data_IF_469593838469
#
_entry.id   IF_469593838469
#
_cell.length_a   1.000
_cell.length_b   1.000
_cell.length_c   1.000
_cell.angle_alpha   90.00
_cell.angle_beta   90.00
_cell.angle_gamma   90.00
#
_symmetry.space_group_name_H-M   'P 1'
#
loop_
_entity.id
_entity.type
_entity.pdbx_description
1 polymer ?
#
# COMPACT_ATOMS: atom_id res chain seq x y z
N UNK A 1 9.30 -25.31 -11.37
CA UNK A 1 9.69 -26.31 -11.29
C UNK A 1 10.11 -26.25 -9.82
N UNK A 2 11.29 -25.79 -9.67
CA UNK A 2 12.27 -25.71 -8.68
C UNK A 2 11.61 -25.56 -7.46
N UNK A 3 10.49 -24.85 -7.20
CA UNK A 3 10.08 -24.75 -6.13
C UNK A 3 9.27 -25.84 -5.20
N UNK A 4 8.90 -26.08 -6.20
CA UNK A 4 8.00 -27.66 -5.86
C UNK A 4 8.72 -28.63 -5.41
N UNK A 5 10.21 -28.88 -5.93
CA UNK A 5 11.10 -29.62 -5.73
C UNK A 5 11.26 -29.68 -4.11
N UNK A 6 12.10 -27.89 -3.73
CA UNK A 6 12.36 -27.86 -2.66
C UNK A 6 11.47 -27.98 -1.80
N UNK A 7 10.23 -27.97 -1.96
CA UNK A 7 9.19 -28.10 -1.11
C UNK A 7 8.98 -30.02 -0.74
N UNK A 8 8.82 -30.31 -1.65
CA UNK A 8 8.64 -31.87 -1.80
C UNK A 8 10.01 -32.96 -0.64
N UNK A 9 10.83 -31.94 -1.14
CA UNK A 9 12.32 -32.54 -0.39
C UNK A 9 12.46 -31.93 0.90
N UNK A 10 11.63 -31.46 1.59
CA UNK A 10 11.92 -30.13 2.70
C UNK A 10 13.03 -29.40 3.08
N UNK A 11 13.54 -29.19 1.84
CA UNK A 11 14.75 -27.99 1.92
C UNK A 11 14.69 -27.12 2.96
N UNK A 12 15.70 -26.24 3.48
CA UNK A 12 15.38 -24.97 4.31
C UNK A 12 16.79 -24.45 3.99
N UNK A 13 17.06 -22.80 3.68
CA UNK A 13 17.89 -22.55 4.46
C UNK A 13 18.03 -20.66 4.33
N UNK A 14 18.40 -19.93 4.54
CA UNK A 14 18.22 -18.20 4.13
C UNK A 14 18.02 -18.10 2.71
N UNK A 15 18.79 -19.17 1.66
CA UNK A 15 18.91 -18.45 -0.33
C UNK A 15 17.23 -18.96 -0.29
N UNK A 16 17.35 -19.80 0.32
CA UNK A 16 15.36 -20.74 -0.29
C UNK A 16 14.17 -19.87 0.63
N UNK A 17 14.37 -19.05 1.34
CA UNK A 17 13.48 -17.65 1.92
C UNK A 17 13.35 -16.53 1.01
N UNK A 18 14.84 -16.25 0.19
CA UNK A 18 15.45 -15.18 -0.79
C UNK A 18 14.84 -15.63 -2.04
N UNK A 19 15.03 -17.12 -2.17
CA UNK A 19 14.32 -17.33 -3.42
C UNK A 19 12.72 -17.41 -3.55
N UNK A 20 12.25 -17.81 -2.73
CA UNK A 20 10.81 -17.41 -2.47
C UNK A 20 10.11 -15.99 -2.63
N UNK A 21 11.08 -15.28 -1.57
CA UNK A 21 11.20 -13.43 -1.57
C UNK A 21 11.11 -12.85 -3.36
N UNK A 22 11.96 -13.26 -3.97
CA UNK A 22 12.44 -12.77 -4.97
C UNK A 22 11.23 -13.04 -6.60
N UNK A 23 10.87 -14.39 -6.04
CA UNK A 23 9.77 -15.24 -6.90
C UNK A 23 8.92 -14.24 -5.99
N UNK A 24 8.02 -13.78 -5.51
CA UNK A 24 7.51 -12.73 -5.05
C UNK A 24 7.35 -11.58 -5.54
N UNK A 25 8.84 -10.81 -5.84
CA UNK A 25 8.81 -9.76 -6.22
C UNK A 25 8.39 -9.84 -7.77
N UNK A 26 8.66 -10.77 -8.65
CA UNK A 26 8.52 -11.21 -9.86
C UNK A 26 6.49 -11.35 -10.44
N UNK A 27 6.21 -12.12 -9.33
CA UNK A 27 4.99 -12.79 -9.86
C UNK A 27 3.96 -11.74 -10.53
N UNK A 28 3.60 -12.89 -11.53
CA UNK A 28 2.87 -12.41 -12.31
C UNK A 28 1.49 -12.44 -12.13
N UNK A 29 0.39 -11.14 -12.05
CA UNK A 29 -0.72 -10.66 -11.27
C UNK A 29 -1.58 -12.54 -11.94
N UNK A 30 -2.04 -12.69 -10.96
CA UNK A 30 -3.74 -13.89 -11.08
C UNK A 30 -4.52 -13.24 -12.28
N UNK A 31 -5.18 -13.92 -13.01
CA UNK A 31 -6.23 -13.29 -13.81
C UNK A 31 -7.40 -12.85 -13.09
N UNK A 32 -7.30 -13.42 -12.06
CA UNK A 32 -8.72 -13.14 -10.84
C UNK A 32 -7.86 -13.68 -9.49
N UNK A 33 -9.20 -13.14 -8.43
CA UNK A 33 -8.85 -13.43 -7.30
C UNK A 33 -8.86 -14.43 -6.96
N UNK A 34 -9.67 -15.31 -7.52
CA UNK A 34 -9.90 -16.67 -6.82
C UNK A 34 -8.26 -17.52 -7.48
N UNK A 35 -7.59 -16.96 -8.18
CA UNK A 35 -6.42 -17.44 -8.49
C UNK A 35 -5.32 -17.29 -7.63
N UNK A 36 -5.30 -15.89 -6.94
CA UNK A 36 -4.26 -15.61 -6.34
C UNK A 36 -3.77 -16.77 -5.14
N UNK A 37 -2.12 -16.87 -6.00
CA UNK A 37 -1.65 -17.65 -4.85
C UNK A 37 -0.12 -16.79 -4.26
N UNK A 38 0.45 -16.03 -4.11
CA UNK A 38 1.46 -15.41 -3.75
C UNK A 38 1.44 -15.35 -2.49
N UNK A 39 0.10 -15.37 -1.59
CA UNK A 39 0.19 -15.86 -0.06
C UNK A 39 0.63 -16.84 -0.14
N UNK A 40 0.53 -17.95 -0.90
CA UNK A 40 1.25 -19.36 -0.32
C UNK A 40 2.75 -19.21 0.09
N UNK A 41 3.29 -18.41 -1.29
CA UNK A 41 4.68 -18.63 -1.24
C UNK A 41 5.22 -17.48 0.17
N UNK A 42 4.54 -16.57 0.30
CA UNK A 42 4.41 -15.60 1.42
C UNK A 42 4.47 -16.42 2.80
N UNK A 43 4.14 -17.22 2.91
CA UNK A 43 3.44 -18.23 4.28
C UNK A 43 4.65 -18.93 4.50
N UNK A 44 4.92 -19.62 3.47
CA UNK A 44 5.43 -20.63 3.29
C UNK A 44 7.15 -20.13 4.01
N UNK A 45 7.62 -19.04 2.97
CA UNK A 45 9.08 -18.51 3.30
C UNK A 45 8.82 -17.31 4.82
N UNK A 46 7.80 -17.15 5.10
CA UNK A 46 7.97 -16.58 6.67
C UNK A 46 8.25 -18.18 7.47
N UNK A 47 7.53 -19.19 7.32
CA UNK A 47 7.33 -20.24 8.11
C UNK A 47 8.54 -20.62 8.15
N UNK A 48 9.50 -21.16 6.87
CA UNK A 48 10.66 -21.23 6.89
C UNK A 48 11.72 -20.43 7.11
N UNK A 49 11.37 -18.96 7.71
CA UNK A 49 12.73 -17.79 7.78
C UNK A 49 11.86 -18.20 9.63
N UNK A 50 11.55 -18.15 10.36
CA UNK A 50 10.71 -18.83 11.42
C UNK A 50 11.70 -19.76 12.35
N UNK A 51 11.28 -21.45 11.35
CA UNK A 51 12.08 -22.80 11.71
C UNK A 51 13.38 -22.28 11.56
N UNK A 52 14.28 -21.69 10.78
CA UNK A 52 15.62 -21.52 10.77
C UNK A 52 15.95 -20.27 11.93
N UNK A 53 14.96 -19.58 13.04
CA UNK A 53 15.43 -18.68 13.84
C UNK A 53 15.78 -17.48 13.27
N UNK A 54 15.31 -17.08 11.84
CA UNK A 54 15.97 -15.94 11.29
C UNK A 54 15.10 -14.51 12.43
N UNK A 55 14.18 -14.77 12.64
CA UNK A 55 13.56 -13.98 13.88
C UNK A 55 14.03 -13.70 15.40
N UNK A 56 15.51 -14.37 15.47
CA UNK A 56 15.95 -14.60 17.34
C UNK A 56 16.80 -13.75 16.83
N UNK A 57 17.44 -13.22 18.09
CA UNK A 57 18.71 -12.91 18.09
C UNK A 57 19.84 -13.32 17.48
N UNK A 58 20.95 -12.87 16.92
CA UNK A 58 21.90 -13.98 16.42
C UNK A 58 23.13 -14.27 17.48
N UNK A 59 23.56 -15.23 18.08
CA UNK A 59 24.17 -15.11 19.12
C UNK A 59 26.17 -14.64 18.38
N UNK A 60 25.96 -14.27 17.24
CA UNK A 60 27.15 -13.90 16.42
C UNK A 60 27.36 -12.14 16.81
N UNK A 61 26.54 -11.44 16.99
CA UNK A 61 26.21 -10.25 17.67
C UNK A 61 27.17 -10.05 19.08
N UNK A 62 26.94 -11.38 19.62
CA UNK A 62 26.93 -10.73 21.39
C UNK A 62 28.49 -11.69 21.38
N UNK A 63 29.24 -12.24 20.66
CA UNK A 63 30.73 -13.27 20.79
C UNK A 63 31.54 -12.26 20.14
N UNK A 64 32.91 -11.71 20.63
CA UNK A 64 33.66 -10.83 19.67
C UNK A 64 34.57 -11.46 19.72
N UNK A 65 34.35 -12.70 19.69
CA UNK A 65 35.38 -13.66 19.24
C UNK A 65 35.21 -14.18 17.58
N UNK A 66 34.19 -13.85 16.92
CA UNK A 66 33.32 -14.80 15.42
C UNK A 66 34.12 -13.98 14.05
N UNK A 67 34.11 -15.21 13.65
CA UNK A 67 34.92 -14.33 11.74
C UNK A 67 34.16 -13.58 11.54
N UNK A 68 34.71 -12.43 10.71
CA UNK A 68 34.22 -11.72 9.64
C UNK A 68 32.93 -12.25 9.03
N UNK A 69 33.24 -13.43 8.28
CA UNK A 69 32.32 -14.47 7.81
C UNK A 69 31.24 -14.32 8.68
N UNK A 70 30.93 -15.25 10.03
CA UNK A 70 29.79 -15.27 10.57
C UNK A 70 29.37 -14.00 10.96
N UNK A 71 29.59 -12.85 10.97
CA UNK A 71 28.60 -11.50 10.98
C UNK A 71 28.44 -11.32 9.82
N UNK A 72 28.66 -11.44 8.69
CA UNK A 72 28.06 -11.25 7.04
C UNK A 72 27.10 -12.39 6.95
N UNK A 73 27.14 -13.29 8.04
CA UNK A 73 25.81 -14.41 7.89
C UNK A 73 24.88 -14.20 8.09
N UNK A 74 25.09 -13.65 9.60
CA UNK A 74 24.28 -12.88 10.96
C UNK A 74 23.31 -12.09 9.78
N UNK A 75 24.27 -11.03 9.44
CA UNK A 75 23.37 -9.76 8.89
C UNK A 75 22.37 -10.11 7.39
N UNK A 76 23.30 -11.18 6.68
CA UNK A 76 22.42 -12.14 5.62
C UNK A 76 20.70 -12.67 6.48
N UNK A 77 21.07 -13.18 7.56
CA UNK A 77 19.94 -13.76 8.20
C UNK A 77 18.71 -12.78 8.37
N UNK A 78 19.35 -11.25 9.48
CA UNK A 78 18.27 -10.51 9.90
C UNK A 78 17.68 -9.43 8.76
N UNK A 79 18.74 -9.67 6.93
CA UNK A 79 18.16 -9.39 5.91
C UNK A 79 16.86 -9.73 5.43
N UNK A 80 17.20 -11.18 5.84
CA UNK A 80 16.35 -12.10 4.74
C UNK A 80 14.88 -11.39 5.48
N UNK A 81 14.99 -11.65 7.38
CA UNK A 81 13.47 -11.73 7.76
C UNK A 81 13.00 -10.46 7.69
N UNK A 82 13.80 -9.44 7.79
CA UNK A 82 13.15 -7.75 7.86
C UNK A 82 12.64 -7.61 6.37
N UNK A 83 13.22 -8.59 5.42
CA UNK A 83 12.73 -8.34 3.82
C UNK A 83 11.48 -9.33 3.96
N UNK A 84 11.08 -10.04 4.26
CA UNK A 84 10.19 -11.21 4.25
C UNK A 84 9.16 -11.04 5.18
N UNK A 85 9.61 -9.98 6.01
CA UNK A 85 8.28 -9.86 7.27
C UNK A 85 7.66 -8.49 6.72
N UNK A 86 8.39 -7.77 6.06
CA UNK A 86 7.77 -6.39 5.65
C UNK A 86 7.56 -6.60 4.15
N UNK A 87 7.26 -7.59 3.69
CA UNK A 87 6.53 -8.09 2.52
C UNK A 87 4.97 -8.76 2.86
N UNK A 88 5.39 -9.52 3.54
CA UNK A 88 4.17 -9.76 4.12
C UNK A 88 3.30 -9.40 4.97
N UNK A 89 3.45 -8.47 6.45
CA UNK A 89 2.98 -7.24 6.03
C UNK A 89 2.17 -5.96 5.26
N UNK A 90 2.70 -6.46 4.11
CA UNK A 90 2.14 -5.50 3.25
C UNK A 90 1.11 -6.04 2.51
N UNK A 91 1.35 -7.31 1.68
CA UNK A 91 0.26 -8.32 1.36
C UNK A 91 -0.97 -8.61 1.88
N UNK A 92 -0.64 -9.45 3.14
CA UNK A 92 -1.64 -9.24 4.34
C UNK A 92 -2.30 -7.98 4.40
N UNK A 93 -1.59 -6.99 4.72
CA UNK A 93 -2.62 -5.28 4.98
C UNK A 93 -3.45 -5.07 3.42
N UNK A 94 -2.77 -5.09 2.33
CA UNK A 94 -3.92 -5.38 1.42
C UNK A 94 -5.02 -5.97 1.00
N UNK A 95 -4.52 -7.15 1.59
CA UNK A 95 -5.82 -8.26 1.86
C UNK A 95 -6.53 -7.87 2.85
N UNK A 96 -6.31 -7.02 3.47
CA UNK A 96 -7.39 -7.23 4.63
C UNK A 96 -6.72 -7.62 6.01
N UNK A 97 -6.11 -8.74 6.18
CA UNK A 97 -5.55 -9.14 7.14
C UNK A 97 -4.42 -8.59 7.66
N UNK A 98 -4.91 -7.83 9.01
CA UNK A 98 -4.32 -7.26 9.34
C UNK A 98 -3.46 -7.20 10.71
N UNK A 99 -2.42 -8.33 10.38
CA UNK A 99 -1.60 -8.76 11.44
C UNK A 99 -0.56 -7.85 12.45
N UNK A 100 -0.96 -7.66 13.69
CA UNK A 100 0.34 -6.71 14.35
C UNK A 100 1.50 -7.29 13.85
N UNK A 101 2.35 -5.93 13.47
CA UNK A 101 3.82 -5.85 13.34
C UNK A 101 4.63 -6.68 14.70
N UNK A 102 5.02 -7.84 14.39
CA UNK A 102 6.03 -8.61 15.40
C UNK A 102 7.38 -7.62 16.03
N UNK A 103 7.43 -7.25 17.81
CA UNK A 103 8.24 -6.93 18.16
C UNK A 103 8.98 -7.87 18.80
N UNK A 104 10.14 -7.76 17.75
CA UNK A 104 11.31 -8.82 18.17
C UNK A 104 12.13 -8.05 18.89
N UNK A 105 13.50 -8.14 19.57
CA UNK A 105 14.74 -7.48 19.87
C UNK A 105 15.28 -7.01 18.93
N UNK A 106 15.32 -7.42 17.19
CA UNK A 106 16.01 -7.01 16.20
C UNK A 106 14.73 -5.62 15.48
N UNK A 107 13.43 -5.56 15.84
CA UNK A 107 12.88 -4.59 14.85
C UNK A 107 12.31 -3.53 16.23
N UNK A 108 12.57 -3.97 17.53
CA UNK A 108 12.57 -2.70 18.89
C UNK A 108 13.31 -1.88 18.04
N UNK A 109 14.90 -2.66 18.01
CA UNK A 109 16.09 -1.98 17.92
C UNK A 109 16.87 -1.33 16.69
N UNK A 110 15.67 -1.28 15.72
CA UNK A 110 15.81 -1.39 14.16
C UNK A 110 16.72 0.50 13.70
N UNK A 111 16.10 1.37 15.05
CA UNK A 111 17.19 2.76 14.73
C UNK A 111 18.32 2.38 14.81
N UNK A 112 19.06 1.29 14.97
CA UNK A 112 20.53 1.00 15.34
C UNK A 112 21.36 0.32 13.97
N UNK A 113 20.15 -0.13 14.06
CA UNK A 113 20.50 -1.59 13.09
C UNK A 113 21.06 -1.37 12.01
N UNK A 114 20.68 -0.17 11.22
CA UNK A 114 21.08 0.36 9.94
C UNK A 114 22.51 1.17 10.11
N UNK A 115 23.61 1.43 11.39
CA UNK A 115 24.16 2.05 11.42
C UNK A 115 25.26 0.91 11.81
N UNK A 116 25.10 0.10 11.38
CA UNK A 116 26.41 -1.65 11.76
C UNK A 116 27.24 -1.26 10.58
N UNK A 117 28.74 -1.26 10.99
CA UNK A 117 29.85 -1.51 10.05
C UNK A 117 29.61 -1.98 8.87
N UNK A 118 28.78 -3.17 8.40
CA UNK A 118 28.54 -4.10 7.21
C UNK A 118 27.16 -4.13 6.97
N UNK A 119 26.32 -2.71 7.41
CA UNK A 119 25.09 -2.06 6.52
C UNK A 119 25.52 -1.95 5.21
N UNK A 120 24.54 -1.72 4.36
CA UNK A 120 24.00 -1.91 2.98
C UNK A 120 23.48 -0.38 2.51
N UNK A 121 23.21 -0.08 1.41
CA UNK A 121 22.06 1.65 1.49
C UNK A 121 20.92 0.92 1.50
N UNK A 122 20.43 -0.16 1.59
CA UNK A 122 18.84 -0.71 1.34
C UNK A 122 18.29 -1.08 2.76
N UNK A 123 19.92 -0.84 3.94
CA UNK A 123 19.18 -1.37 5.43
C UNK A 123 18.90 0.05 5.89
N UNK A 124 19.22 0.95 5.55
CA UNK A 124 18.83 2.56 5.99
C UNK A 124 16.83 2.67 4.86
N UNK A 125 16.91 2.29 3.75
CA UNK A 125 15.32 2.04 3.54
C UNK A 125 14.31 0.98 4.49
N UNK A 126 15.17 0.10 4.84
CA UNK A 126 14.48 -1.01 5.80
C UNK A 126 13.79 -0.35 7.22
N UNK A 127 15.01 0.13 7.25
CA UNK A 127 14.97 0.48 8.95
C UNK A 127 13.74 2.17 8.57
N UNK A 128 13.78 3.05 7.72
CA UNK A 128 12.52 3.99 7.14
C UNK A 128 11.50 3.13 7.65
N UNK A 129 11.24 2.16 6.70
CA UNK A 129 9.94 1.11 6.03
C UNK A 129 9.58 1.06 8.16
N UNK A 130 9.84 -0.28 8.57
CA UNK A 130 9.65 -0.22 10.01
C UNK A 130 9.23 0.71 10.84
N UNK A 131 9.96 2.05 11.12
CA UNK A 131 10.13 2.82 11.96
C UNK A 131 8.46 3.38 11.41
N UNK A 132 8.19 4.01 9.60
CA UNK A 132 7.26 4.48 9.54
C UNK A 132 5.84 3.36 9.65
N UNK A 133 5.87 2.19 9.67
CA UNK A 133 5.03 1.55 10.62
C UNK A 133 4.58 1.89 11.84
N UNK A 134 5.44 1.92 12.54
CA UNK A 134 5.40 2.41 14.18
C UNK A 134 4.77 3.66 14.23
N UNK A 135 5.22 4.69 13.37
CA UNK A 135 4.24 5.74 13.53
C UNK A 135 2.70 6.05 13.22
N UNK A 136 2.38 4.87 12.48
CA UNK A 136 1.76 4.86 11.83
C UNK A 136 0.24 4.28 12.76
N UNK A 137 0.86 3.09 13.20
CA UNK A 137 0.60 2.60 14.30
C UNK A 137 0.16 3.06 15.71
N UNK A 138 0.29 4.13 15.51
CA UNK A 138 0.30 5.19 16.96
C UNK A 138 -1.01 6.51 16.23
N UNK A 139 -0.15 7.03 15.97
CA UNK A 139 -1.41 7.74 14.61
C UNK A 139 -2.92 7.11 14.47
N UNK A 140 -3.02 6.11 14.27
CA UNK A 140 -4.25 5.20 14.20
C UNK A 140 -4.74 5.25 15.29
N UNK A 141 -4.22 5.32 16.33
CA UNK A 141 -4.80 5.29 17.93
C UNK A 141 -5.22 6.18 18.45
N UNK A 142 -4.20 7.29 18.34
CA UNK A 142 -4.20 8.64 18.27
C UNK A 142 -5.76 9.67 17.91
N UNK A 143 -5.86 9.19 16.30
CA UNK A 143 -7.12 9.92 15.57
C UNK A 143 -8.45 8.99 16.05
N UNK A 144 -8.04 7.72 16.25
CA UNK A 144 -9.60 7.43 16.92
C UNK A 144 -9.83 7.78 18.62
N UNK A 145 -8.76 7.86 19.54
CA UNK A 145 -8.89 8.86 20.42
C UNK A 145 -9.63 10.10 20.21
N UNK A 146 -8.97 10.69 19.24
CA UNK A 146 -9.45 12.47 18.99
C UNK A 146 -10.79 12.69 18.14
N UNK A 147 -11.46 11.47 17.79
CA UNK A 147 -12.68 10.96 16.48
C UNK A 147 -13.97 11.96 17.97
N UNK A 148 -13.74 11.41 19.22
CA UNK A 148 -14.95 11.80 19.71
C UNK A 148 -14.62 13.46 20.63
N UNK A 149 -13.54 14.15 20.23
CA UNK A 149 -13.24 15.42 20.69
C UNK A 149 -13.57 16.49 19.75
N UNK A 150 -14.16 17.83 20.47
CA UNK A 150 -14.85 19.21 19.58
C UNK A 150 -13.50 19.25 18.73
N UNK A 151 -13.28 19.92 17.84
CA UNK A 151 -11.89 20.61 17.26
C UNK A 151 -12.37 21.97 16.75
N UNK A 152 -11.78 23.00 16.89
CA UNK A 152 -12.45 24.49 16.44
C UNK A 152 -11.33 24.51 14.84
N UNK A 153 -10.03 23.58 14.80
CA UNK A 153 -10.01 23.76 13.04
C UNK A 153 -10.25 22.46 12.67
N UNK A 154 -10.82 23.26 11.03
CA UNK A 154 -11.37 22.12 10.12
C UNK A 154 -10.12 20.92 9.76
N UNK A 155 -9.83 21.49 9.43
CA UNK A 155 -8.10 20.54 9.32
C UNK A 155 -7.36 20.02 10.07
N UNK A 156 -7.76 19.54 11.71
CA UNK A 156 -6.97 18.86 12.64
C UNK A 156 -6.68 18.05 12.28
N UNK A 157 -7.37 16.76 11.46
CA UNK A 157 -6.86 15.51 11.05
C UNK A 157 -5.52 15.55 10.06
N UNK A 158 -5.38 16.82 9.10
CA UNK A 158 -4.63 16.54 8.41
C UNK A 158 -2.91 17.00 9.25
N UNK A 159 -3.69 18.44 10.11
CA UNK A 159 -2.65 18.68 10.73
C UNK A 159 -1.85 17.85 12.31
N UNK A 160 -3.10 16.90 12.73
CA UNK A 160 -2.82 15.90 13.37
C UNK A 160 -1.58 14.86 12.36
N UNK A 161 -2.08 14.02 11.59
CA UNK A 161 -1.19 13.15 10.36
C UNK A 161 -0.02 14.26 10.46
N UNK A 162 0.03 15.11 9.72
CA UNK A 162 1.42 15.59 9.50
C UNK A 162 2.24 15.81 10.10
N UNK A 163 1.86 16.91 11.60
CA UNK A 163 2.76 16.08 13.15
C UNK A 163 3.21 15.28 13.44
N UNK A 164 2.50 14.20 13.43
CA UNK A 164 3.12 13.09 13.62
C UNK A 164 4.01 12.18 12.69
N UNK A 165 4.08 11.93 11.60
CA UNK A 165 4.82 12.02 10.50
C UNK A 165 5.69 12.73 10.19
N UNK A 166 5.81 13.90 10.70
CA UNK A 166 6.79 14.96 10.15
C UNK A 166 8.38 14.52 10.83
N UNK A 167 8.29 14.20 12.02
CA UNK A 167 10.12 13.90 12.10
C UNK A 167 10.65 12.66 11.26
N UNK A 168 9.68 11.67 11.11
CA UNK A 168 10.04 10.45 10.00
C UNK A 168 10.43 11.40 8.99
N UNK A 169 9.40 12.27 8.55
CA UNK A 169 9.77 12.80 6.87
C UNK A 169 11.50 13.47 6.89
N UNK A 170 11.44 14.58 8.22
CA UNK A 170 12.68 14.71 7.85
C UNK A 170 13.61 14.30 8.10
N UNK A 171 13.51 12.66 8.91
CA UNK A 171 14.86 11.85 8.91
C UNK A 171 15.16 11.13 7.65
N UNK A 172 14.14 10.75 6.96
CA UNK A 172 13.84 9.97 5.86
C UNK A 172 13.96 10.59 3.89
N UNK A 173 13.45 11.91 4.36
CA UNK A 173 13.04 12.27 3.31
C UNK A 173 13.55 13.82 3.08
N UNK A 174 15.02 14.56 3.46
CA UNK A 174 15.14 15.73 3.44
C UNK A 174 15.49 16.49 2.04
N UNK A 175 14.16 17.05 2.11
CA UNK A 175 13.61 17.88 0.66
C UNK A 175 12.75 17.85 0.42
N UNK A 176 12.02 17.04 0.86
CA UNK A 176 10.48 16.58 0.93
C UNK A 176 9.59 17.34 1.70
N UNK A 177 8.89 18.39 1.36
CA UNK A 177 7.77 19.16 1.98
C UNK A 177 6.28 19.08 1.63
N UNK A 178 5.39 18.86 3.11
CA UNK A 178 4.43 18.42 2.72
C UNK A 178 3.49 19.73 1.39
N UNK A 179 4.11 20.39 1.13
CA UNK A 179 3.38 21.53 0.60
C UNK A 179 4.14 21.67 -1.47
N UNK A 180 5.44 21.19 -1.29
CA UNK A 180 6.49 21.23 -2.52
C UNK A 180 7.19 19.61 -2.69
N UNK A 181 6.77 19.03 -3.21
CA UNK A 181 7.45 17.40 -3.14
C UNK A 181 8.12 17.93 -4.59
N UNK A 182 9.99 17.79 -4.08
CA UNK A 182 10.67 17.97 -5.37
C UNK A 182 10.84 16.43 -5.90
N UNK A 183 11.26 16.70 -6.94
CA UNK A 183 11.50 15.09 -7.92
C UNK A 183 12.85 14.48 -7.22
N UNK A 184 13.28 13.38 -6.73
CA UNK A 184 14.46 12.88 -6.80
C UNK A 184 14.81 11.80 -7.47
N UNK A 185 15.89 11.98 -7.94
CA UNK A 185 16.59 11.30 -8.71
C UNK A 185 17.21 9.94 -8.08
N UNK A 186 17.22 10.06 -7.12
CA UNK A 186 17.16 8.78 -6.50
C UNK A 186 15.95 7.94 -6.63
N UNK A 187 15.97 6.29 -6.72
CA UNK A 187 15.05 5.31 -7.03
C UNK A 187 14.40 5.07 -5.71
N UNK A 188 15.73 4.69 -4.50
CA UNK A 188 15.24 4.24 -3.39
C UNK A 188 14.42 5.89 -2.54
N UNK A 189 14.60 7.07 -2.73
CA UNK A 189 14.21 7.95 -2.04
C UNK A 189 12.93 8.68 -2.71
N UNK A 190 13.02 8.19 -4.23
CA UNK A 190 11.60 7.85 -4.93
C UNK A 190 10.48 6.90 -4.47
N UNK A 191 10.64 5.56 -3.85
CA UNK A 191 10.30 4.68 -3.19
C UNK A 191 9.68 4.87 -2.07
N UNK A 192 10.30 5.84 -1.09
CA UNK A 192 10.30 6.06 0.08
C UNK A 192 9.36 7.43 0.38
N UNK A 193 9.15 8.41 -0.74
CA UNK A 193 8.20 8.99 -1.05
C UNK A 193 7.27 8.31 -1.21
N UNK A 194 6.82 7.79 -2.39
CA UNK A 194 5.26 7.48 -2.39
C UNK A 194 4.68 6.42 -1.41
N UNK A 195 5.63 5.93 -0.38
CA UNK A 195 5.23 4.87 0.40
C UNK A 195 4.65 5.97 1.31
N UNK A 196 5.47 7.15 1.85
CA UNK A 196 5.08 8.38 3.05
C UNK A 196 3.96 9.02 2.39
N UNK A 197 3.73 9.11 0.88
CA UNK A 197 2.82 9.69 0.76
C UNK A 197 1.12 9.11 0.36
N UNK A 198 1.29 7.80 0.07
CA UNK A 198 0.55 6.99 0.13
C UNK A 198 -0.43 6.68 1.59
N UNK A 199 0.94 6.73 2.64
CA UNK A 199 0.13 6.01 3.95
C UNK A 199 -0.17 7.24 4.54
N UNK A 200 -0.01 8.75 4.43
CA UNK A 200 -0.44 10.02 4.45
C UNK A 200 -2.13 10.19 3.76
N UNK A 201 -2.30 9.56 2.99
CA UNK A 201 -3.67 9.53 2.03
C UNK A 201 -4.40 8.54 2.61
N UNK A 202 -3.70 7.76 3.01
CA UNK A 202 -4.39 6.63 3.34
C UNK A 202 -5.08 6.48 4.82
N UNK A 203 -4.09 7.39 5.70
CA UNK A 203 -5.04 7.87 6.81
C UNK A 203 -5.69 8.61 6.86
N UNK A 204 -5.67 9.91 6.15
CA UNK A 204 -6.26 10.68 5.78
C UNK A 204 -7.83 10.40 5.20
N UNK A 205 -8.08 9.68 3.95
CA UNK A 205 -9.12 8.64 3.63
C UNK A 205 -9.74 7.93 4.41
N UNK A 206 -9.29 7.35 5.52
CA UNK A 206 -9.46 6.49 6.56
C UNK A 206 -10.38 7.21 7.54
N UNK A 207 -9.93 8.73 7.85
CA UNK A 207 -10.68 9.32 8.37
C UNK A 207 -12.10 9.65 8.00
N UNK A 208 -12.10 10.03 6.79
CA UNK A 208 -13.47 10.11 5.90
C UNK A 208 -14.26 8.80 6.31
N UNK A 209 -13.98 7.75 6.77
CA UNK A 209 -15.06 6.65 7.09
C UNK A 209 -15.64 6.90 8.29
N UNK A 210 -14.86 7.57 9.25
CA UNK A 210 -15.60 7.82 10.74
C UNK A 210 -16.33 8.92 10.79
N UNK A 211 -17.88 9.20 10.57
CA UNK A 211 -18.83 9.76 11.01
C UNK A 211 -18.64 11.05 11.55
N UNK A 212 -18.07 11.19 12.46
CA UNK A 212 -17.90 12.05 13.54
C UNK A 212 -16.82 12.96 13.50
N UNK A 213 -15.90 12.13 12.48
CA UNK A 213 -14.97 13.16 11.53
C UNK A 213 -15.37 13.94 10.34
N UNK A 214 -15.82 12.98 9.66
CA UNK A 214 -16.39 13.23 8.09
C UNK A 214 -16.64 15.32 7.80
N UNK A 215 -15.87 15.49 7.22
CA UNK A 215 -16.12 16.72 7.07
C UNK A 215 -15.69 17.55 4.89
N UNK A 216 -16.11 18.40 4.85
CA UNK A 216 -15.77 19.06 3.96
C UNK A 216 -14.40 19.45 3.60
N UNK A 217 -13.49 20.04 4.45
CA UNK A 217 -12.23 20.13 4.75
C UNK A 217 -11.45 19.12 4.43
N UNK A 218 -11.53 17.75 5.41
CA UNK A 218 -10.96 16.57 5.57
C UNK A 218 -11.54 15.93 4.19
N UNK A 219 -13.17 16.26 2.94
CA UNK A 219 -12.61 15.86 2.13
C UNK A 219 -11.58 16.23 1.17
N UNK A 220 -11.32 17.83 1.02
CA UNK A 220 -10.77 18.38 0.82
C UNK A 220 -9.22 18.22 0.60
N UNK A 221 -8.90 18.31 1.59
CA UNK A 221 -7.20 17.47 1.93
C UNK A 221 -6.81 16.44 1.55
N UNK A 222 -7.71 15.26 1.49
CA UNK A 222 -7.48 13.97 1.04
C UNK A 222 -7.63 13.96 -1.10
N UNK A 223 -8.74 15.02 -1.10
CA UNK A 223 -8.48 15.32 -2.68
C UNK A 223 -7.24 16.09 -2.96
N UNK A 224 -6.30 16.68 -2.45
CA UNK A 224 -5.42 17.74 -2.57
C UNK A 224 -4.37 16.52 -2.40
N UNK A 225 -4.70 16.02 -1.64
CA UNK A 225 -3.40 15.02 -1.08
C UNK A 225 -3.62 13.59 -2.48
N UNK A 226 -4.29 13.24 -2.75
CA UNK A 226 -4.71 12.21 -4.06
C UNK A 226 -4.09 12.99 -5.22
N UNK A 227 -4.48 13.95 -5.65
CA UNK A 227 -4.08 14.70 -6.77
C UNK A 227 -2.18 15.05 -6.67
N UNK A 228 -2.15 15.43 -5.76
CA UNK A 228 -0.62 15.81 -5.37
C UNK A 228 0.05 14.64 -5.53
N UNK A 229 -0.35 13.24 -5.72
CA UNK A 229 0.31 11.86 -5.19
C UNK A 229 0.56 11.64 -7.10
N UNK A 230 -0.87 11.65 -7.85
CA UNK A 230 -0.71 11.75 -9.07
C UNK A 230 0.17 12.84 -9.72
N UNK A 231 0.44 14.06 -9.74
CA UNK A 231 1.04 15.12 -10.31
C UNK A 231 2.46 14.53 -10.04
N UNK A 232 3.20 14.13 -9.06
CA UNK A 232 4.63 13.48 -8.69
C UNK A 232 4.53 12.29 -9.93
N UNK A 233 3.78 10.87 -9.45
CA UNK A 233 3.72 10.12 -10.34
C UNK A 233 3.62 10.63 -12.17
N UNK A 234 3.03 11.81 -12.79
CA UNK A 234 3.38 11.71 -13.84
C UNK A 234 5.19 12.59 -13.80
N UNK A 235 5.21 13.53 -13.11
CA UNK A 235 6.55 14.81 -12.51
C UNK A 235 7.81 13.25 -13.02
N UNK A 236 7.69 12.37 -11.96
CA UNK A 236 8.74 11.38 -11.85
C UNK A 236 8.76 10.29 -13.00
N UNK A 237 7.62 9.74 -13.74
CA UNK A 237 7.40 8.59 -14.59
C UNK A 237 8.15 9.51 -16.20
N UNK A 238 8.09 10.85 -16.24
CA UNK A 238 8.33 11.78 -17.50
C UNK A 238 9.77 12.15 -17.12
N UNK A 239 10.34 12.16 -16.24
CA UNK A 239 11.95 13.36 -15.55
C UNK A 239 12.53 12.07 -15.28
N UNK A 240 12.82 11.05 -14.69
CA UNK A 240 13.52 9.99 -14.56
C UNK A 240 13.15 9.09 -15.67
N UNK A 241 12.16 8.51 -15.98
CA UNK A 241 11.45 7.67 -17.07
C UNK A 241 11.74 6.22 -16.57
N UNK A 242 12.23 4.87 -17.22
CA UNK A 242 12.31 3.82 -17.20
C UNK A 242 12.96 2.94 -16.03
N UNK A 243 13.89 3.98 -15.29
CA UNK A 243 14.57 3.01 -13.98
C UNK A 243 13.37 3.19 -13.09
N UNK A 244 12.51 3.90 -13.05
CA UNK A 244 11.03 4.02 -12.21
C UNK A 244 10.67 2.36 -12.75
N UNK A 245 10.29 1.51 -13.10
CA UNK A 245 9.83 0.59 -13.75
C UNK A 245 10.14 -0.65 -12.83
N UNK A 246 11.53 -0.28 -12.43
CA UNK A 246 12.05 -1.23 -11.52
C UNK A 246 11.69 -0.98 -9.71
N UNK A 247 10.55 0.20 -9.80
CA UNK A 247 9.65 -0.03 -8.24
C UNK A 247 8.94 -1.05 -8.20
N UNK A 248 8.94 -1.28 -6.72
CA UNK A 248 8.18 -2.47 -6.10
C UNK A 248 6.80 -2.42 -6.04
N UNK A 249 5.91 -3.90 -6.57
CA UNK A 249 4.90 -4.01 -7.27
C UNK A 249 3.45 -3.16 -6.99
N UNK A 250 3.82 -2.90 -5.05
CA UNK A 250 2.57 -1.82 -4.42
C UNK A 250 2.76 -0.49 -4.90
N UNK A 251 4.55 -0.05 -5.16
CA UNK A 251 4.21 1.46 -5.69
C UNK A 251 3.18 1.23 -6.76
N UNK A 252 2.76 1.00 -7.71
CA UNK A 252 2.02 1.30 -8.84
C UNK A 252 0.31 1.40 -8.61
N UNK A 253 -0.02 0.34 -7.24
CA UNK A 253 -1.28 0.06 -6.36
C UNK A 253 -1.23 1.42 -5.34
N UNK A 254 -0.39 1.84 -4.92
CA UNK A 254 -0.41 3.33 -4.25
C UNK A 254 -0.87 4.29 -5.20
N UNK A 255 -0.22 4.41 -6.40
CA UNK A 255 -0.55 5.78 -7.41
C UNK A 255 -1.99 5.18 -7.96
N UNK A 256 -2.16 4.39 -8.43
CA UNK A 256 -3.80 3.68 -8.78
C UNK A 256 -5.12 4.47 -8.00
N UNK A 257 -4.35 3.78 -6.87
CA UNK A 257 -5.17 3.86 -5.61
C UNK A 257 -5.73 5.63 -5.27
N UNK A 258 -4.33 6.29 -5.27
CA UNK A 258 -4.82 7.90 -5.49
C UNK A 258 -5.37 8.34 -6.59
N UNK A 259 -4.80 7.93 -7.90
CA UNK A 259 -5.65 8.34 -9.03
C UNK A 259 -7.21 8.43 -8.91
N UNK A 260 -7.83 7.33 -8.26
CA UNK A 260 -9.56 6.65 -8.01
C UNK A 260 -9.96 7.39 -7.19
N UNK A 261 -9.47 7.62 -6.01
CA UNK A 261 -9.62 8.62 -5.17
C UNK A 261 -10.13 9.94 -5.10
N UNK A 262 -9.30 10.65 -5.94
CA UNK A 262 -8.86 11.71 -6.81
C UNK A 262 -10.51 11.61 -7.23
N UNK A 263 -10.60 10.74 -8.29
CA UNK A 263 -12.08 10.58 -9.18
C UNK A 263 -12.94 10.41 -8.35
N UNK A 264 -13.18 9.89 -7.53
CA UNK A 264 -14.38 9.67 -6.26
C UNK A 264 -14.66 11.20 -5.57
N UNK A 265 -13.87 12.03 -4.76
CA UNK A 265 -13.72 12.58 -4.42
C UNK A 265 -14.38 14.41 -5.25
N UNK A 266 -13.84 14.52 -6.42
CA UNK A 266 -13.94 15.38 -7.19
C UNK A 266 -15.58 16.08 -7.43
N UNK A 267 -16.67 15.26 -7.51
CA UNK A 267 -17.61 15.33 -7.65
C UNK A 267 -18.49 15.98 -6.79
N UNK A 268 -18.07 15.40 -5.06
CA UNK A 268 -18.48 16.23 -4.23
C UNK A 268 -17.87 17.72 -3.65
N UNK A 269 -16.97 18.03 -4.15
CA UNK A 269 -15.94 19.23 -3.87
C UNK A 269 -15.92 20.40 -5.03
N UNK A 270 -15.55 20.06 -6.20
CA UNK A 270 -15.66 21.18 -7.45
C UNK A 270 -16.96 21.42 -8.03
N UNK A 271 -18.24 20.73 -7.70
CA UNK A 271 -19.27 20.94 -8.57
C UNK A 271 -19.12 20.48 -10.13
N UNK A 272 -20.31 20.99 -10.59
CA UNK A 272 -19.61 20.53 -12.19
C UNK A 272 -19.33 21.71 -12.77
N UNK A 273 -17.87 22.28 -12.46
CA UNK A 273 -17.51 23.09 -13.01
C UNK A 273 -16.52 22.53 -14.31
N UNK A 274 -16.47 22.46 -15.84
CA UNK A 274 -16.22 21.57 -16.63
C UNK A 274 -14.77 21.99 -16.85
N UNK A 275 -14.19 22.82 -16.86
CA UNK A 275 -12.43 23.19 -16.14
C UNK A 275 -12.07 22.38 -15.49
N UNK A 276 -12.46 22.17 -14.53
CA UNK A 276 -11.63 21.78 -13.30
C UNK A 276 -11.71 20.45 -13.76
N UNK A 277 -12.61 19.95 -13.93
CA UNK A 277 -12.97 18.24 -14.40
C UNK A 277 -12.09 17.87 -15.87
N UNK A 278 -11.81 18.73 -16.20
CA UNK A 278 -10.90 18.50 -17.78
C UNK A 278 -9.66 18.26 -17.23
N UNK A 279 -9.05 19.40 -16.62
CA UNK A 279 -7.94 19.41 -15.93
C UNK A 279 -7.41 17.66 -15.13
N UNK A 280 -8.31 17.56 -14.34
CA UNK A 280 -8.07 16.47 -13.44
C UNK A 280 -8.33 15.23 -14.45
N UNK A 281 -9.03 14.57 -15.37
CA UNK A 281 -9.27 13.80 -16.44
C UNK A 281 -8.07 14.04 -17.12
N UNK A 282 -7.29 14.73 -17.21
CA UNK A 282 -5.99 15.07 -18.27
C UNK A 282 -5.22 14.10 -17.44
N UNK A 283 -5.03 14.99 -16.25
CA UNK A 283 -4.24 14.24 -15.21
C UNK A 283 -4.09 12.79 -14.96
N UNK A 284 -5.21 12.26 -14.62
CA UNK A 284 -5.53 10.96 -14.31
C UNK A 284 -5.27 10.14 -16.03
N UNK A 285 -5.45 10.71 -17.14
CA UNK A 285 -5.00 10.02 -17.74
C UNK A 285 -3.51 9.91 -18.24
N UNK A 286 -2.98 10.76 -17.81
CA UNK A 286 -1.61 10.78 -17.80
C UNK A 286 -1.06 10.02 -17.05
N UNK A 287 -1.37 9.89 -15.85
CA UNK A 287 -1.18 8.57 -14.92
C UNK A 287 -1.18 6.93 -15.14
N UNK A 288 -2.70 6.74 -16.13
CA UNK A 288 -3.27 5.56 -16.28
C UNK A 288 -2.17 5.37 -17.54
N UNK A 289 -1.97 6.08 -18.32
CA UNK A 289 -1.05 5.14 -19.81
C UNK A 289 0.35 5.42 -19.09
N UNK A 290 1.70 6.24 -18.25
CA UNK A 290 2.62 5.89 -17.88
C UNK A 290 2.28 4.60 -16.57
N UNK A 291 1.72 3.82 -15.98
CA UNK A 291 1.07 3.25 -15.77
C UNK A 291 0.82 1.63 -16.71
N UNK A 292 0.27 1.90 -17.35
CA UNK A 292 0.69 1.28 -18.62
C UNK A 292 1.79 0.36 -19.55
N UNK A 293 2.65 1.99 -19.39
CA UNK A 293 3.60 1.76 -20.58
C UNK A 293 4.23 1.13 -19.25
N UNK A 294 4.88 1.56 -18.29
CA UNK A 294 6.19 0.90 -16.67
C UNK A 294 5.19 -0.63 -16.46
N UNK A 295 4.35 -1.21 -16.58
CA UNK A 295 3.61 -2.22 -16.74
C UNK A 295 3.69 -3.22 -17.74
N UNK A 296 3.85 -3.00 -19.12
CA UNK A 296 4.31 -2.99 -20.60
C UNK A 296 5.83 -3.24 -20.77
N UNK A 297 6.32 -2.80 -19.87
CA UNK A 297 7.87 -2.63 -19.85
C UNK A 297 8.62 -4.07 -19.39
N UNK A 298 9.46 -4.64 -20.33
CA UNK A 298 9.50 -4.87 -21.80
C UNK A 298 8.24 -5.53 -22.27
N UNK A 299 8.36 -5.50 -23.43
CA UNK A 299 6.89 -5.74 -24.58
C UNK A 299 6.50 -7.18 -23.95
N UNK A 300 6.78 -8.17 -23.51
CA UNK A 300 6.62 -9.76 -22.79
C UNK A 300 6.01 -9.33 -21.43
N UNK A 301 6.13 -8.39 -20.95
CA UNK A 301 5.78 -8.50 -19.60
C UNK A 301 4.38 -7.61 -19.41
N UNK A 302 3.67 -8.37 -18.58
CA UNK A 302 2.55 -7.67 -18.13
C UNK A 302 2.35 -7.81 -16.51
N UNK A 303 3.02 -6.69 -16.12
CA UNK A 303 3.20 -6.52 -14.71
C UNK A 303 1.59 -5.88 -14.05
N UNK A 304 1.87 -5.31 -12.65
CA UNK A 304 0.81 -4.55 -12.11
C UNK A 304 0.26 -3.50 -12.43
N UNK A 305 1.23 -2.80 -13.09
CA UNK A 305 0.98 -1.58 -13.45
C UNK A 305 0.24 -1.34 -14.55
N UNK A 306 -0.01 -2.48 -15.57
CA UNK A 306 -0.48 -2.62 -16.84
C UNK A 306 -1.73 -2.68 -16.44
N UNK A 307 -2.31 -3.40 -15.95
CA UNK A 307 -3.44 -4.30 -15.27
C UNK A 307 -4.25 -2.83 -14.88
N UNK A 308 -3.42 -1.88 -13.90
CA UNK A 308 -4.02 -0.68 -13.26
C UNK A 308 -4.33 0.10 -13.75
N UNK A 309 -3.26 0.30 -15.30
CA UNK A 309 -3.22 1.72 -16.25
C UNK A 309 -4.49 1.45 -17.05
N UNK A 310 -4.51 0.41 -17.70
CA UNK A 310 -5.79 -0.10 -18.57
C UNK A 310 -7.29 -0.03 -17.62
N UNK A 311 -7.18 -0.27 -16.30
CA UNK A 311 -8.47 -0.28 -15.59
C UNK A 311 -9.07 1.25 -15.46
N UNK A 312 -7.67 1.71 -14.95
CA UNK A 312 -8.32 3.19 -14.97
C UNK A 312 -8.29 4.29 -16.48
N UNK A 313 -7.72 3.66 -17.66
CA UNK A 313 -8.29 3.98 -18.62
C UNK A 313 -9.57 3.58 -19.06
N UNK A 314 -10.12 2.19 -18.49
CA UNK A 314 -11.72 2.05 -18.61
C UNK A 314 -12.46 2.78 -18.24
N UNK A 315 -12.24 3.11 -16.99
CA UNK A 315 -13.50 4.10 -16.04
C UNK A 315 -13.21 5.75 -16.48
N UNK A 316 -11.75 6.21 -17.03
CA UNK A 316 -11.96 7.41 -17.52
C UNK A 316 -12.62 7.47 -18.89
N UNK A 317 -12.75 6.45 -19.95
CA UNK A 317 -13.84 6.54 -21.11
C UNK A 317 -14.58 6.54 -20.44
N UNK A 318 -15.35 5.60 -19.34
CA UNK A 318 -16.78 5.73 -19.38
C UNK A 318 -17.44 6.85 -18.86
N UNK A 319 -16.76 7.67 -17.76
CA UNK A 319 -16.64 8.48 -17.34
C UNK A 319 -17.64 10.01 -18.64
N UNK A 320 -16.04 10.18 -19.34
CA UNK A 320 -16.31 10.60 -20.65
C UNK A 320 -17.21 10.68 -21.71
N UNK A 321 -18.11 9.11 -22.11
CA UNK A 321 -18.95 8.66 -22.69
C UNK A 321 -20.25 9.19 -21.97
N UNK A 322 -20.17 9.01 -20.63
CA UNK A 322 -21.61 9.35 -20.45
C UNK A 322 -22.01 10.80 -20.29
N UNK A 323 -20.86 11.86 -20.82
CA UNK A 323 -21.09 13.23 -20.72
C UNK A 323 -21.88 13.58 -22.19
N UNK A 324 -21.57 12.77 -22.94
CA UNK A 324 -22.00 13.44 -24.51
C UNK A 324 -23.42 12.36 -24.80
N UNK A 325 -24.07 11.36 -23.94
CA UNK A 325 -25.64 11.23 -24.53
C UNK A 325 -26.96 11.86 -23.79
N UNK A 326 -27.99 11.86 -24.45
CA UNK A 326 -29.39 12.59 -23.84
C UNK A 326 -29.40 11.54 -22.77
N UNK A 327 -29.90 11.96 -21.05
CA UNK A 327 -30.38 11.19 -19.90
C UNK A 327 -31.94 10.67 -20.96
N UNK A 328 -32.01 9.62 -21.10
CA UNK A 328 -33.37 8.17 -21.10
C UNK A 328 -33.29 7.99 -19.56
N UNK A 329 -34.48 7.90 -18.94
CA UNK A 329 -34.44 7.63 -17.86
C UNK A 329 -35.01 6.14 -18.01
N UNK A 330 -34.46 5.06 -18.06
CA UNK A 330 -35.23 3.75 -17.98
C UNK A 330 -35.26 2.96 -16.56
N UNK A 331 -36.66 2.93 -16.55
CA UNK A 331 -37.18 2.48 -15.17
C UNK A 331 -37.95 1.15 -15.31
N UNK A 332 -37.02 0.27 -14.50
CA UNK A 332 -37.40 -1.19 -14.04
C UNK A 332 -37.21 -1.73 -13.27
N UNK A 333 -38.18 -1.80 -12.26
CA UNK A 333 -37.85 -2.69 -11.20
C UNK A 333 -38.50 -4.11 -11.41
N UNK A 334 -38.79 -4.86 -10.19
CA UNK A 334 -39.13 -6.66 -10.32
C UNK A 334 -38.20 -7.45 -9.18
N UNK A 335 -38.56 -8.20 -8.82
CA UNK A 335 -39.25 -8.50 -7.56
C UNK A 335 -38.42 -9.04 -6.74
N UNK A 336 -38.81 -9.25 -5.13
CA UNK A 336 -38.27 -9.75 -3.84
C UNK A 336 -39.09 -11.35 -3.91
N UNK A 337 -38.64 -12.14 -3.67
CA UNK A 337 -38.96 -13.56 -2.77
C UNK A 337 -38.50 -13.93 -1.94
N UNK A 338 -39.31 -14.77 -0.68
CA UNK A 338 -37.80 -14.73 0.53
C UNK A 338 -38.02 -16.32 1.21
N UNK A 339 -37.69 -15.80 2.29
CA UNK A 339 -37.48 -17.62 3.31
C UNK A 339 -36.43 -18.57 2.82
N UNK A 340 -35.63 -19.05 3.58
CA UNK A 340 -35.28 -19.39 5.55
C UNK A 340 -34.01 -20.04 5.50
N UNK A 341 -33.78 -20.59 7.09
CA UNK A 341 -34.08 -19.69 8.21
C UNK A 341 -33.22 -20.51 9.29
N UNK A 342 -32.17 -20.41 9.82
CA UNK A 342 -32.02 -21.42 11.10
C UNK A 342 -30.92 -20.74 12.21
N UNK A 343 -31.21 -20.81 13.46
CA UNK A 343 -30.61 -20.05 14.67
C UNK A 343 -29.13 -20.87 15.16
N UNK A 344 -28.40 -21.04 15.86
CA UNK A 344 -28.19 -19.63 16.98
C UNK A 344 -26.87 -20.23 17.75
N UNK A 345 -26.38 -19.08 17.74
CA UNK A 345 -25.28 -19.57 19.25
C UNK A 345 -24.54 -18.47 19.47
N UNK A 346 -24.72 -17.23 20.56
CA UNK A 346 -24.63 -15.97 21.10
C UNK A 346 -22.88 -15.50 22.04
N UNK A 347 -22.52 -15.16 21.31
CA UNK A 347 -21.95 -14.06 22.51
C UNK A 347 -21.14 -12.49 22.00
N UNK A 348 -22.52 -11.72 21.95
CA UNK A 348 -22.02 -10.25 22.62
C UNK A 348 -21.11 -9.42 21.72
N UNK A 349 -20.99 -8.08 21.84
CA UNK A 349 -21.91 -7.59 20.70
C UNK A 349 -21.12 -6.16 19.77
N UNK A 350 -21.68 -5.92 18.34
CA UNK A 350 -21.67 -5.07 17.78
C UNK A 350 -20.33 -4.26 17.27
N UNK A 351 -19.82 -4.80 16.00
CA UNK A 351 -19.58 -3.87 14.72
C UNK A 351 -19.42 -4.44 13.69
N UNK A 352 -20.02 -3.31 12.84
CA UNK A 352 -20.87 -3.51 11.76
C UNK A 352 -20.05 -3.91 10.52
N UNK A 353 -20.23 -4.82 9.20
CA UNK A 353 -19.27 -5.10 8.56
C UNK A 353 -19.70 -3.62 7.40
N UNK A 354 -18.36 -3.23 6.95
CA UNK A 354 -18.44 -1.84 5.88
C UNK A 354 -18.00 -2.55 4.25
N UNK A 355 -18.32 -2.75 4.01
CA UNK A 355 -17.46 -2.87 2.08
C UNK A 355 -17.49 -1.58 1.54
N UNK A 356 -16.45 -0.85 1.32
CA UNK A 356 -15.53 0.42 0.70
C UNK A 356 -16.55 0.72 -0.20
N UNK A 357 -17.28 1.61 -0.08
CA UNK A 357 -17.75 2.77 -1.40
C UNK A 357 -16.90 3.14 -2.18
N UNK A 358 -16.41 2.31 -3.21
CA UNK A 358 -15.96 2.70 -4.16
C UNK A 358 -17.13 2.38 -5.19
N UNK A 359 -16.89 2.96 -6.50
CA UNK A 359 -17.47 2.47 -7.68
C UNK A 359 -17.09 1.22 -8.24
N UNK A 360 -18.70 0.27 -7.93
CA UNK A 360 -18.77 -1.20 -7.81
C UNK A 360 -17.73 -1.96 -8.66
N UNK A 361 -17.33 -1.58 -10.36
CA UNK A 361 -15.95 -2.32 -10.66
C UNK A 361 -14.73 -1.59 -10.02
N UNK A 362 -14.67 -0.50 -9.59
CA UNK A 362 -13.24 -0.36 -8.81
C UNK A 362 -12.86 -0.97 -7.39
N UNK A 363 -13.97 -0.80 -6.59
CA UNK A 363 -14.00 -1.74 -5.20
C UNK A 363 -13.71 -2.90 -5.85
N UNK A 364 -14.38 -3.54 -6.71
CA UNK A 364 -14.26 -5.03 -7.39
C UNK A 364 -12.69 -5.51 -7.97
N UNK A 365 -12.01 -4.06 -8.19
CA UNK A 365 -10.81 -4.24 -9.17
C UNK A 365 -9.69 -4.40 -7.49
N UNK A 366 -9.70 -3.14 -6.60
CA UNK A 366 -9.13 -3.14 -5.51
C UNK A 366 -9.13 -4.64 -5.08
N UNK A 367 -10.59 -5.01 -4.59
CA UNK A 367 -10.91 -6.00 -3.70
C UNK A 367 -10.38 -7.82 -4.67
N UNK A 368 -10.29 -7.61 -6.21
CA UNK A 368 -9.90 -8.47 -6.65
C UNK A 368 -8.14 -8.71 -7.40
N UNK A 369 -7.83 -7.37 -6.99
CA UNK A 369 -6.12 -7.54 -6.58
C UNK A 369 -5.82 -7.91 -4.98
N UNK A 370 -6.17 -7.23 -4.06
CA UNK A 370 -6.39 -7.20 -2.70
C UNK A 370 -7.17 -7.82 -1.77
N UNK A 371 -8.26 -8.81 -2.45
CA UNK A 371 -8.77 -9.46 -1.47
C UNK A 371 -10.53 -8.68 -0.99
N UNK A 372 -11.33 -9.40 -0.45
CA UNK A 372 -12.04 -8.88 0.39
C UNK A 372 -12.11 -8.20 1.40
N UNK A 373 -10.79 -8.21 2.06
CA UNK A 373 -10.16 -7.43 3.24
C UNK A 373 -10.04 -6.26 3.09
N UNK A 374 -9.86 -5.18 1.55
CA UNK A 374 -9.75 -4.41 1.09
C UNK A 374 -10.61 -3.61 1.91
N UNK A 375 -10.71 -2.98 3.13
CA UNK A 375 -11.53 -2.42 3.59
C UNK A 375 -12.40 -2.46 4.82
N UNK A 376 -12.20 -3.82 4.97
CA UNK A 376 -12.62 -4.45 6.40
C UNK A 376 -11.37 -4.36 7.23
N UNK A 377 -11.68 -3.71 8.12
CA UNK A 377 -11.23 -3.76 9.88
C UNK A 377 -11.83 -4.62 10.14
N UNK A 378 -10.86 -5.20 10.63
CA UNK A 378 -11.13 -6.84 11.50
C UNK A 378 -12.55 -6.40 12.90
N UNK A 379 -12.69 -7.40 13.32
CA UNK A 379 -13.67 -7.56 14.63
C UNK A 379 -12.69 -7.91 15.83
#
# INVERSE_FOLDING_TARGET
>A
MLSRHVHTSGYKSVEIVQGYYISLLSATPASALSEERSWLYTSYAVAVATELGLDQVNPSNVLPSESTMSHRQARNSERTWLRILLWERATSAAYGRATAFPESLLTRNIDKWWHHPLADSTDKDTCAFILLRRYLAGLHRTLHHQASLSHDNPHWVRDLVDSTLDPWRITWLPGCTTRAITPSPNISTAFLTYVYLHNRLWTLSFALHTQTIHSHALQEDCFMAAVQCCTLAVHDLQSIGEPLYCLLSPTWAMIAYAATLALRLFPALCGTHPGDETELLALLGQVALQLEKAGSTPPHRTGIAAVLGRHLLSILRAKVGTGIGPRVVADSGLPCSPESGLVGSSCDPVLGSVAMGLDEGFADVFREVFGPGWGLGME
#
